data_IF_309062565549
#
_entry.id   IF_309062565549
#
_cell.length_a   1.000
_cell.length_b   1.000
_cell.length_c   1.000
_cell.angle_alpha   90.00
_cell.angle_beta   90.00
_cell.angle_gamma   90.00
#
_symmetry.space_group_name_H-M   'P 1'
#
loop_
_entity.id
_entity.type
_entity.pdbx_description
1 polymer ?
#
# COMPACT_ATOMS: atom_id res chain seq x y z
N UNK A 1 -0.48 -8.00 15.40
CA UNK A 1 0.39 -7.45 15.03
C UNK A 1 0.06 -6.52 14.15
N UNK A 2 0.09 -4.84 14.25
CA UNK A 2 -0.72 -4.35 13.37
C UNK A 2 0.25 -4.32 11.94
N UNK A 3 -0.85 -3.67 10.72
CA UNK A 3 -0.27 -3.43 9.58
C UNK A 3 1.16 -3.13 9.11
N UNK A 4 0.90 -1.64 10.07
CA UNK A 4 2.35 -0.77 9.81
C UNK A 4 3.79 -2.02 10.45
N UNK A 5 3.53 -2.51 11.53
CA UNK A 5 4.34 -3.19 11.80
C UNK A 5 4.85 -4.13 10.82
N UNK A 6 4.04 -4.66 9.86
CA UNK A 6 4.40 -5.65 8.49
C UNK A 6 5.31 -4.74 8.12
N UNK A 7 4.61 -3.52 7.00
CA UNK A 7 5.25 -2.66 6.60
C UNK A 7 6.30 -2.12 6.60
N UNK A 8 6.92 -2.10 7.95
CA UNK A 8 8.25 -1.95 8.05
C UNK A 8 9.43 -2.79 8.02
N UNK A 9 8.70 -4.34 7.81
CA UNK A 9 9.93 -5.53 7.15
C UNK A 9 10.43 -5.38 5.56
N UNK A 10 9.76 -4.21 5.13
CA UNK A 10 9.77 -4.31 3.54
C UNK A 10 11.15 -3.59 3.32
N UNK A 11 11.93 -4.24 2.73
CA UNK A 11 13.67 -3.18 2.66
C UNK A 11 13.54 -2.22 2.19
N UNK A 12 13.85 -0.65 2.60
CA UNK A 12 14.12 0.67 2.06
C UNK A 12 15.26 0.28 1.21
N UNK A 13 15.23 0.54 -0.19
CA UNK A 13 15.78 0.51 -1.18
C UNK A 13 16.44 1.92 -1.63
N UNK A 14 16.29 2.66 -1.16
CA UNK A 14 16.46 4.53 -1.14
C UNK A 14 17.68 4.67 -0.11
N UNK A 15 18.70 5.65 -0.74
CA UNK A 15 19.45 5.84 0.05
C UNK A 15 19.60 6.87 1.22
N UNK A 16 18.55 8.17 0.93
CA UNK A 16 18.50 9.16 1.78
C UNK A 16 16.66 9.65 1.76
N UNK A 17 15.86 8.65 2.16
CA UNK A 17 14.68 8.84 2.07
C UNK A 17 13.95 10.18 2.39
N UNK A 18 13.24 10.89 2.03
CA UNK A 18 12.64 12.03 3.40
C UNK A 18 11.52 11.56 4.31
N UNK A 19 11.08 10.43 3.73
CA UNK A 19 9.56 9.91 4.53
C UNK A 19 9.96 8.62 4.91
N UNK A 20 10.21 7.69 5.79
CA UNK A 20 9.68 6.33 5.81
C UNK A 20 8.88 5.54 4.73
N UNK A 21 9.61 4.54 4.62
CA UNK A 21 9.41 3.69 2.92
C UNK A 21 7.21 3.24 3.65
N UNK A 22 7.46 2.86 4.82
CA UNK A 22 6.31 2.16 4.91
C UNK A 22 5.07 3.31 5.08
N UNK A 23 5.07 4.38 5.70
CA UNK A 23 4.60 5.67 5.35
C UNK A 23 4.19 5.84 3.51
N UNK A 24 4.96 5.60 2.97
CA UNK A 24 4.33 5.90 1.58
C UNK A 24 3.49 4.34 0.83
N UNK A 25 4.00 3.11 1.37
CA UNK A 25 3.07 1.95 1.04
C UNK A 25 1.92 2.42 1.81
N UNK A 26 1.72 2.68 3.26
CA UNK A 26 0.37 2.63 3.59
C UNK A 26 -0.68 3.97 2.45
N UNK A 27 0.09 4.65 2.41
CA UNK A 27 -0.97 5.65 1.42
C UNK A 27 -1.36 5.32 0.59
N UNK A 28 -0.40 4.48 0.29
CA UNK A 28 -0.91 3.63 -1.48
C UNK A 28 -1.84 2.18 -1.38
N UNK A 29 -1.84 1.92 0.01
CA UNK A 29 -2.78 0.76 -0.18
C UNK A 29 -4.03 1.88 0.30
N UNK A 30 -4.00 2.70 1.58
CA UNK A 30 -5.40 3.13 1.91
C UNK A 30 -5.66 4.14 0.75
N UNK A 31 -5.28 4.60 -0.47
CA UNK A 31 -5.81 4.99 -1.64
C UNK A 31 -6.44 3.64 -2.52
N UNK A 32 -5.60 2.93 -2.82
CA UNK A 32 -5.97 1.62 -3.21
C UNK A 32 -7.50 1.14 -2.99
N UNK A 33 -7.76 1.41 -1.41
CA UNK A 33 -8.74 0.76 -0.75
C UNK A 33 -9.60 1.65 -1.32
N UNK A 34 -9.58 3.33 -1.39
CA UNK A 34 -10.25 4.07 -1.09
C UNK A 34 -10.65 4.31 -3.10
N UNK A 35 -10.57 3.09 -4.03
CA UNK A 35 -10.29 3.42 -5.27
C UNK A 35 -9.79 4.15 -6.29
N UNK A 36 -8.69 4.28 -5.39
CA UNK A 36 -7.54 5.48 -5.85
C UNK A 36 -6.62 4.91 -6.77
N UNK A 37 -6.69 4.41 -7.81
CA UNK A 37 -5.94 3.15 -8.99
C UNK A 37 -4.85 3.90 -9.54
N UNK A 38 -4.93 5.14 -9.58
CA UNK A 38 -4.01 6.11 -10.36
C UNK A 38 -2.71 7.15 -9.69
N UNK A 39 -1.99 7.05 -9.84
CA UNK A 39 -0.63 8.25 -9.02
C UNK A 39 -1.57 9.41 -8.95
N UNK A 40 -1.72 10.00 -9.90
CA UNK A 40 -2.75 11.52 -9.58
C UNK A 40 -3.86 11.02 -8.35
N UNK A 41 -4.73 10.44 -8.85
CA UNK A 41 -5.92 10.06 -7.63
C UNK A 41 -5.61 9.31 -6.23
N UNK A 42 -3.88 8.91 -6.39
CA UNK A 42 -3.46 8.78 -5.04
C UNK A 42 -2.94 10.22 -4.51
N UNK A 43 -2.26 11.13 -5.55
CA UNK A 43 -1.88 12.47 -5.10
C UNK A 43 -3.16 13.54 -4.07
N UNK A 44 -4.06 13.11 -5.11
CA UNK A 44 -5.20 13.96 -4.49
C UNK A 44 -5.65 13.10 -3.11
N UNK A 45 -5.94 12.05 -3.10
CA UNK A 45 -6.05 11.38 -1.54
C UNK A 45 -5.24 11.52 -0.63
N UNK A 46 -4.51 11.58 -1.29
CA UNK A 46 -3.11 12.28 -0.08
C UNK A 46 -3.44 13.85 0.40
N UNK A 47 -3.84 14.64 -0.55
CA UNK A 47 -3.33 16.34 -0.17
C UNK A 47 -4.95 16.24 0.55
N UNK A 48 -6.25 15.91 0.11
CA UNK A 48 -7.60 15.62 0.72
C UNK A 48 -7.21 15.50 2.24
N UNK A 49 -7.16 14.22 2.68
CA UNK A 49 -6.72 13.40 3.92
C UNK A 49 -5.62 13.53 5.02
N UNK A 50 -4.51 14.99 4.07
CA UNK A 50 -3.28 15.21 4.87
C UNK A 50 -3.57 15.81 6.46
N UNK A 51 -3.90 16.38 6.69
CA UNK A 51 -4.47 16.97 8.02
C UNK A 51 -4.19 15.38 8.86
N UNK A 52 -5.50 15.15 8.64
CA UNK A 52 -5.92 13.98 9.55
C UNK A 52 -4.87 12.82 9.56
N UNK A 53 -3.80 12.53 8.54
CA UNK A 53 -3.18 11.33 8.40
C UNK A 53 -2.00 11.65 9.41
N UNK A 54 -1.46 13.09 9.10
CA UNK A 54 0.02 13.63 10.03
C UNK A 54 -0.78 13.88 11.46
N UNK A 55 -1.61 13.58 12.07
CA UNK A 55 -2.50 14.29 13.24
C UNK A 55 -2.46 12.24 13.93
N UNK A 56 -3.02 11.47 13.40
CA UNK A 56 -3.41 10.18 13.21
C UNK A 56 -1.92 9.82 13.37
N UNK A 57 -0.82 9.69 12.18
CA UNK A 57 0.50 8.85 12.26
C UNK A 57 1.40 9.42 13.55
N UNK A 58 1.25 10.88 13.65
CA UNK A 58 2.40 11.69 14.76
C UNK A 58 3.76 11.93 13.75
N UNK A 59 3.61 11.88 12.34
CA UNK A 59 4.63 11.72 11.75
C UNK A 59 5.49 13.30 12.12
N UNK A 60 6.58 13.36 11.93
CA UNK A 60 7.83 14.53 12.42
C UNK A 60 7.74 15.43 11.51
N UNK A 61 6.41 15.18 10.13
CA UNK A 61 6.81 16.03 8.98
C UNK A 61 5.34 16.87 8.89
N UNK A 62 5.48 17.80 7.58
CA UNK A 62 4.88 19.18 7.78
C UNK A 62 4.29 19.02 6.49
N UNK A 63 4.41 17.86 6.03
CA UNK A 63 3.65 17.38 4.83
C UNK A 63 4.02 15.90 4.33
N UNK A 64 2.64 15.13 3.67
CA UNK A 64 2.57 13.68 3.15
C UNK A 64 3.44 13.63 1.66
N UNK A 65 4.00 12.58 1.10
CA UNK A 65 4.34 12.64 0.22
C UNK A 65 3.82 12.81 -0.81
N UNK A 66 4.00 13.57 -1.90
CA UNK A 66 3.51 14.47 -3.14
C UNK A 66 3.10 12.71 -4.00
N UNK A 67 2.46 13.10 -4.97
CA UNK A 67 2.30 11.75 -6.30
C UNK A 67 3.63 11.54 -7.16
N UNK A 68 5.13 12.23 -7.14
CA UNK A 68 6.10 12.04 -7.91
C UNK A 68 6.74 11.68 -6.78
N UNK A 69 6.51 11.49 -5.83
CA UNK A 69 7.36 10.45 -4.14
C UNK A 69 6.84 9.11 -4.38
N UNK A 70 5.41 8.99 -4.69
CA UNK A 70 4.36 7.96 -4.95
C UNK A 70 5.17 6.93 -5.37
N UNK A 71 5.15 7.76 -6.70
CA UNK A 71 5.43 7.08 -8.10
C UNK A 71 6.86 6.68 -8.14
N UNK A 72 7.61 7.07 -7.78
CA UNK A 72 9.28 7.29 -7.57
C UNK A 72 9.31 5.70 -6.92
N UNK A 73 8.73 5.46 -5.89
CA UNK A 73 8.65 4.66 -4.68
C UNK A 73 8.08 3.04 -5.05
N UNK A 74 6.97 3.18 -6.16
CA UNK A 74 6.24 2.39 -6.58
C UNK A 74 6.83 1.22 -7.46
N UNK A 75 7.48 2.32 -8.94
CA UNK A 75 8.39 1.97 -10.24
C UNK A 75 9.74 1.24 -9.45
N UNK A 76 9.95 0.92 -8.61
CA UNK A 76 11.30 0.40 -8.04
C UNK A 76 10.93 -0.56 -6.59
N UNK A 77 9.77 -0.90 -6.05
CA UNK A 77 9.80 -1.42 -5.37
C UNK A 77 9.41 -3.02 -5.35
N UNK A 78 10.07 -3.84 -4.59
CA UNK A 78 9.86 -5.47 -4.95
C UNK A 78 8.50 -5.95 -4.64
N UNK A 79 7.78 -6.24 -5.71
CA UNK A 79 6.35 -6.05 -5.42
C UNK A 79 6.16 -7.42 -4.95
N UNK A 80 7.31 -8.36 -4.76
CA UNK A 80 6.69 -9.46 -4.52
C UNK A 80 6.87 -9.48 -3.16
N UNK A 81 8.17 -8.88 -2.41
CA UNK A 81 8.36 -8.66 -1.26
C UNK A 81 7.45 -8.15 -0.82
N UNK A 82 6.43 -7.28 -1.13
CA UNK A 82 5.39 -5.92 -0.30
C UNK A 82 4.43 -7.46 -0.66
N UNK A 83 3.91 -8.05 -1.31
CA UNK A 83 2.88 -8.68 -1.44
C UNK A 83 3.22 -10.01 -0.30
N UNK A 84 3.80 -10.58 0.17
CA UNK A 84 4.57 -11.18 1.01
C UNK A 84 4.39 -10.96 2.08
N UNK A 85 4.88 -9.77 2.35
CA UNK A 85 4.62 -9.13 3.71
C UNK A 85 3.27 -8.23 4.32
N UNK A 86 2.42 -7.72 2.82
CA UNK A 86 1.00 -7.93 3.47
C UNK A 86 0.53 -8.87 3.38
N UNK A 87 0.34 -10.26 2.83
CA UNK A 87 -0.26 -11.48 3.18
C UNK A 87 -0.06 -12.10 4.14
N UNK A 88 1.12 -12.22 4.65
CA UNK A 88 1.48 -12.39 6.16
C UNK A 88 1.22 -11.54 6.99
N UNK A 89 0.59 -10.18 6.86
CA UNK A 89 -0.12 -9.41 8.09
C UNK A 89 -1.44 -9.80 7.82
N UNK A 90 -2.13 -9.92 6.95
CA UNK A 90 -3.33 -10.45 6.41
C UNK A 90 -4.17 -11.67 7.07
N UNK A 91 -3.10 -12.38 6.94
CA UNK A 91 -3.12 -13.82 7.49
C UNK A 91 -3.36 -13.84 9.03
N UNK A 92 -2.12 -13.28 9.45
CA UNK A 92 -2.31 -12.94 11.00
C UNK A 92 -3.71 -12.38 11.46
N UNK A 93 -4.09 -11.12 11.05
CA UNK A 93 -5.43 -10.79 11.10
C UNK A 93 -6.88 -11.44 11.51
N UNK A 94 -6.73 -12.31 9.86
CA UNK A 94 -7.63 -12.75 9.77
C UNK A 94 -7.47 -14.19 10.45
N UNK A 95 -8.33 -14.25 11.75
CA UNK A 95 -8.44 -15.13 12.57
C UNK A 95 -10.01 -16.10 11.52
N UNK A 96 -9.58 -16.93 10.61
CA UNK A 96 -11.07 -17.69 10.10
C UNK A 96 -10.97 -18.91 10.73
N UNK A 97 -12.04 -19.22 11.70
CA UNK A 97 -12.91 -20.37 12.33
C UNK A 97 -12.64 -21.25 11.57
N UNK A 98 -12.12 -22.70 11.99
CA UNK A 98 -13.04 -23.85 11.29
C UNK A 98 -14.20 -23.99 10.76
N UNK A 99 -13.94 -24.04 9.09
CA UNK A 99 -14.95 -24.14 8.57
C UNK A 99 -15.68 -22.53 8.29
N UNK A 100 -15.48 -21.57 8.96
CA UNK A 100 -15.96 -20.28 7.95
C UNK A 100 -15.13 -19.84 6.53
N UNK A 101 -16.71 -19.83 5.81
CA UNK A 101 -16.06 -19.85 4.30
C UNK A 101 -16.52 -18.15 3.92
N UNK A 102 -14.85 -18.04 3.39
CA UNK A 102 -14.07 -16.65 3.18
C UNK A 102 -14.71 -16.95 1.47
N UNK A 103 -15.14 -15.62 1.15
CA UNK A 103 -15.39 -15.34 -0.51
C UNK A 103 -14.65 -14.56 -1.14
N UNK A 104 -13.56 -14.77 -1.73
CA UNK A 104 -12.37 -14.21 -2.44
C UNK A 104 -12.95 -13.85 -3.69
N UNK A 105 -13.18 -12.55 -3.99
CA UNK A 105 -13.39 -12.39 -5.22
C UNK A 105 -12.34 -11.72 -5.89
N UNK A 106 -11.26 -12.10 -6.12
CA UNK A 106 -10.12 -12.07 -6.85
C UNK A 106 -10.09 -12.27 -8.60
N UNK A 107 -10.50 -11.02 -9.14
CA UNK A 107 -10.65 -10.96 -10.54
C UNK A 107 -8.98 -10.52 -11.09
N UNK A 108 -8.32 -11.82 -11.27
CA UNK A 108 -7.11 -11.79 -11.85
C UNK A 108 -7.54 -11.67 -13.07
N UNK A 109 -6.15 -10.50 -13.57
CA UNK A 109 -6.15 -10.44 -15.18
C UNK A 109 -5.07 -11.31 -15.34
N UNK A 110 -5.48 -12.81 -15.47
CA UNK A 110 -5.49 -13.88 -16.14
C UNK A 110 -5.86 -14.58 -17.35
N UNK A 111 -7.02 -13.73 -17.50
CA UNK A 111 -8.22 -14.00 -18.86
C UNK A 111 -8.27 -13.07 -19.79
N UNK A 112 -7.66 -12.10 -19.70
CA UNK A 112 -7.97 -10.51 -20.53
C UNK A 112 -6.86 -10.27 -21.86
N UNK A 113 -6.15 -11.48 -21.50
CA UNK A 113 -4.46 -11.50 -22.71
C UNK A 113 -4.70 -12.57 -23.10
N UNK A 114 -5.42 -13.23 -24.17
CA UNK A 114 -5.60 -13.94 -25.10
C UNK A 114 -6.34 -13.97 -26.46
N UNK A 115 -5.98 -13.52 -27.41
CA UNK A 115 -5.50 -12.96 -28.45
C UNK A 115 -6.01 -11.57 -29.21
N UNK A 116 -4.90 -11.02 -29.29
CA UNK A 116 -4.51 -10.30 -30.13
C UNK A 116 -3.83 -11.06 -31.33
N UNK A 117 -4.89 -11.67 -32.64
CA UNK A 117 -3.61 -12.68 -33.61
C UNK A 117 -3.86 -10.60 -34.60
#
# INVERSE_FOLDING_TARGET
>A
MNLISHLKQVRDFRTQPRYPLWVVLLLVIMGTMSNCLGYRALGDFVVRHQKVLLELMKLPHKRLPCYSTIRRVMIRIDYTCLSQVFNDWAQAELIVAPKEQVAVDGKSIKASLQRFR
#
